data_IF_536718900135
#
_entry.id   IF_536718900135
#
_cell.length_a   1.000
_cell.length_b   1.000
_cell.length_c   1.000
_cell.angle_alpha   90.00
_cell.angle_beta   90.00
_cell.angle_gamma   90.00
#
_symmetry.space_group_name_H-M   'P 1'
#
loop_
_entity.id
_entity.type
_entity.pdbx_description
1 polymer ?
#
# COMPACT_ATOMS: atom_id res chain seq x y z
N UNK A 1 24.24 2.65 -10.98
CA UNK A 1 23.15 3.32 -11.22
C UNK A 1 22.95 4.63 -11.01
N UNK A 2 22.11 5.15 -11.77
CA UNK A 2 21.92 6.62 -11.63
C UNK A 2 20.84 7.21 -11.25
N UNK A 3 20.90 8.64 -10.47
CA UNK A 3 20.62 9.19 -9.67
C UNK A 3 19.08 8.62 -9.93
N UNK A 4 18.58 8.87 -10.80
CA UNK A 4 16.77 8.57 -11.40
C UNK A 4 16.54 7.32 -11.04
N UNK A 5 17.48 6.00 -11.54
CA UNK A 5 16.60 4.74 -11.44
C UNK A 5 16.76 4.46 -10.15
N UNK A 6 17.83 5.18 -9.15
CA UNK A 6 17.36 4.77 -7.61
C UNK A 6 16.13 5.43 -7.12
N UNK A 7 16.01 6.73 -7.55
CA UNK A 7 14.51 7.32 -7.76
C UNK A 7 13.61 6.49 -7.50
N UNK A 8 13.23 6.44 -9.06
CA UNK A 8 12.14 5.47 -9.63
C UNK A 8 11.77 4.29 -8.81
N UNK A 9 12.97 3.81 -7.99
CA UNK A 9 12.86 2.21 -7.28
C UNK A 9 12.32 2.57 -5.97
N UNK A 10 13.13 3.58 -5.08
CA UNK A 10 12.30 4.15 -4.07
C UNK A 10 10.66 4.63 -4.37
N UNK A 11 10.34 5.10 -5.27
CA UNK A 11 8.88 5.60 -5.51
C UNK A 11 8.13 4.53 -5.26
N UNK A 12 8.75 3.39 -6.33
CA UNK A 12 7.73 2.05 -6.45
C UNK A 12 7.49 1.30 -5.47
N UNK A 13 8.56 1.02 -4.42
CA UNK A 13 8.74 0.50 -3.06
C UNK A 13 8.04 1.34 -2.43
N UNK A 14 7.90 3.00 -2.20
CA UNK A 14 7.05 3.73 -1.41
C UNK A 14 5.23 3.29 -1.78
N UNK A 15 5.15 3.29 -3.14
CA UNK A 15 3.23 2.63 -3.58
C UNK A 15 3.66 1.18 -2.95
N UNK A 16 4.26 0.45 -3.09
CA UNK A 16 3.99 -1.23 -3.05
C UNK A 16 3.61 -1.36 -1.66
N UNK A 17 5.02 -0.68 -0.68
CA UNK A 17 4.43 -0.36 1.17
C UNK A 17 2.83 0.06 0.92
N UNK A 18 2.77 1.11 0.55
CA UNK A 18 1.33 2.22 0.86
C UNK A 18 0.17 0.59 0.45
N UNK A 19 0.16 -0.18 -0.70
CA UNK A 19 -0.77 -0.98 -1.40
C UNK A 19 -0.76 -1.83 -0.07
N UNK A 20 0.19 -2.71 0.48
CA UNK A 20 0.41 -3.50 1.72
C UNK A 20 -0.42 -2.97 2.56
N UNK A 21 -0.14 -1.66 3.32
CA UNK A 21 -0.41 -1.08 3.97
C UNK A 21 -1.87 -1.03 3.93
N UNK A 22 -2.61 -0.20 3.10
CA UNK A 22 -3.80 0.03 2.70
C UNK A 22 -4.94 -1.58 3.00
N UNK A 23 -4.05 -2.92 2.48
CA UNK A 23 -4.65 -4.27 2.72
C UNK A 23 -4.52 -4.60 4.25
N UNK A 24 -3.40 -4.50 4.60
CA UNK A 24 -3.67 -4.59 5.93
C UNK A 24 -4.20 -3.72 6.84
N UNK A 25 -4.38 -2.56 6.70
CA UNK A 25 -5.25 -1.76 7.97
C UNK A 25 -6.87 -2.09 7.46
N UNK A 26 -7.18 -2.21 6.02
CA UNK A 26 -8.87 -2.75 5.58
C UNK A 26 -9.13 -4.43 6.53
N UNK A 27 -7.89 -5.14 6.37
CA UNK A 27 -7.95 -6.47 7.17
C UNK A 27 -8.45 -5.80 8.96
N UNK A 28 -7.93 -5.11 9.25
CA UNK A 28 -8.00 -4.71 10.83
C UNK A 28 -6.69 -5.00 11.30
N UNK A 29 -5.34 -5.18 10.70
CA UNK A 29 -3.97 -5.97 11.17
C UNK A 29 -3.55 -4.47 11.93
N UNK A 30 -3.75 -3.20 11.18
CA UNK A 30 -2.84 -2.39 11.99
C UNK A 30 -4.21 -1.06 11.88
N UNK A 31 -4.21 -0.59 13.03
CA UNK A 31 -4.89 0.82 13.77
C UNK A 31 -3.98 1.10 14.79
N UNK A 32 -3.80 2.90 14.35
CA UNK A 32 -2.55 3.77 14.83
C UNK A 32 -3.53 4.90 15.74
N UNK A 33 -2.82 5.74 16.94
CA UNK A 33 -3.44 6.72 17.08
C UNK A 33 -4.11 6.02 19.03
N UNK A 34 -4.52 7.03 19.25
CA UNK A 34 -5.53 7.43 20.64
C UNK A 34 -6.45 6.79 20.25
N UNK A 35 -7.26 6.75 20.99
CA UNK A 35 -8.34 5.87 21.34
C UNK A 35 -9.35 6.66 20.40
N UNK A 36 -9.49 8.07 20.60
CA UNK A 36 -10.44 8.56 19.69
C UNK A 36 -10.02 8.76 17.93
N UNK A 37 -9.14 8.82 17.77
CA UNK A 37 -8.44 8.74 16.38
C UNK A 37 -9.16 6.71 16.03
N UNK A 38 -8.47 5.95 16.61
CA UNK A 38 -9.10 4.65 16.39
C UNK A 38 -10.20 4.54 16.20
N UNK A 39 -11.22 4.94 16.96
CA UNK A 39 -12.58 5.09 16.77
C UNK A 39 -13.43 5.43 15.73
N UNK A 40 -12.81 6.62 14.68
CA UNK A 40 -12.89 7.07 13.84
C UNK A 40 -12.19 6.47 12.72
N UNK A 41 -11.00 6.21 12.56
CA UNK A 41 -10.34 5.60 11.63
C UNK A 41 -11.21 3.38 11.98
N UNK A 42 -11.47 3.04 12.52
CA UNK A 42 -12.89 1.87 12.56
C UNK A 42 -13.76 2.23 11.94
N UNK A 43 -14.64 3.09 11.94
CA UNK A 43 -15.70 3.65 11.63
C UNK A 43 -15.46 3.72 10.22
N UNK A 44 -14.80 4.42 9.40
CA UNK A 44 -13.97 5.08 7.83
C UNK A 44 -13.64 3.28 7.08
N UNK A 45 -12.92 2.57 8.25
CA UNK A 45 -12.92 1.10 7.89
C UNK A 45 -13.85 -0.12 7.79
N UNK A 46 -15.13 0.28 8.40
CA UNK A 46 -15.78 -0.49 8.54
C UNK A 46 -17.17 -0.20 6.90
N UNK A 47 -16.93 0.83 7.04
CA UNK A 47 -17.86 1.87 5.61
C UNK A 47 -17.29 0.88 4.05
N UNK A 48 -15.57 1.07 4.23
CA UNK A 48 -14.52 1.55 3.21
C UNK A 48 -13.98 -0.03 3.20
N UNK A 49 -14.03 -1.15 3.62
CA UNK A 49 -13.62 -2.37 3.92
C UNK A 49 -13.45 -3.10 2.78
N UNK A 50 -14.81 -3.21 1.58
CA UNK A 50 -14.36 -4.53 0.86
C UNK A 50 -13.95 -3.41 -0.15
N UNK A 51 -13.79 -2.37 -1.15
CA UNK A 51 -13.04 -1.25 -1.47
C UNK A 51 -11.83 -1.25 -1.06
N UNK A 52 -11.41 -1.01 -0.20
CA UNK A 52 -9.91 -0.80 0.34
C UNK A 52 -9.39 -2.26 0.53
N UNK A 53 -9.65 -2.98 0.52
CA UNK A 53 -9.26 -4.48 0.36
C UNK A 53 -8.68 -4.50 -1.05
N UNK A 54 -9.51 -4.48 -2.19
CA UNK A 54 -9.28 -4.96 -3.43
C UNK A 54 -8.56 -3.84 -3.73
N UNK A 55 -8.53 -2.92 -3.83
CA UNK A 55 -7.79 -1.46 -4.41
C UNK A 55 -6.33 -1.49 -3.53
N UNK A 56 -6.36 -1.70 -2.49
CA UNK A 56 -5.11 -2.40 -1.41
C UNK A 56 -4.23 -3.07 -2.44
N UNK A 57 -4.83 -4.34 -2.79
CA UNK A 57 -4.40 -5.63 -3.13
C UNK A 57 -4.22 -5.43 -4.71
N UNK A 58 -4.72 -4.56 -5.61
CA UNK A 58 -4.47 -4.31 -6.70
C UNK A 58 -3.24 -3.35 -6.54
N UNK A 59 -3.32 -2.21 -6.53
CA UNK A 59 -2.13 -1.60 -5.84
C UNK A 59 -0.95 -1.94 -5.49
N UNK A 60 -0.82 -3.26 -4.46
CA UNK A 60 0.27 -3.73 -4.05
C UNK A 60 0.87 -4.81 -5.61
N UNK A 61 0.03 -5.39 -6.35
CA UNK A 61 0.25 -6.67 -6.80
C UNK A 61 0.77 -5.24 -8.40
N UNK A 62 0.24 -4.48 -9.24
CA UNK A 62 0.62 -3.74 -10.17
C UNK A 62 1.78 -3.15 -9.75
N UNK A 63 2.80 -2.67 -8.73
CA UNK A 63 4.06 -2.24 -8.28
C UNK A 63 4.43 -3.47 -7.94
N UNK A 64 3.89 -4.78 -7.46
CA UNK A 64 5.03 -5.93 -7.61
C UNK A 64 5.59 -6.47 -8.82
N UNK A 65 4.22 -6.13 -10.34
CA UNK A 65 4.88 -6.74 -11.13
C UNK A 65 5.34 -5.65 -11.87
N UNK A 66 4.97 -3.93 -11.61
CA UNK A 66 6.24 -3.08 -11.91
C UNK A 66 7.59 -3.02 -11.47
N UNK A 67 8.03 -3.31 -10.56
CA UNK A 67 9.60 -3.87 -9.79
C UNK A 67 9.95 -4.73 -10.70
N UNK A 68 9.58 -6.53 -10.69
CA UNK A 68 9.52 -7.49 -11.28
C UNK A 68 10.27 -7.38 -12.71
N UNK A 69 9.05 -6.67 -13.21
CA UNK A 69 9.36 -6.40 -14.76
C UNK A 69 10.36 -5.45 -15.62
N UNK A 70 10.12 -4.28 -14.24
CA UNK A 70 11.09 -3.18 -14.12
C UNK A 70 12.74 -3.90 -13.74
N UNK A 71 12.99 -5.36 -13.18
CA UNK A 71 14.18 -6.09 -12.92
C UNK A 71 14.52 -6.85 -13.84
N UNK A 72 13.54 -7.23 -14.53
CA UNK A 72 13.96 -8.23 -15.88
C UNK A 72 14.45 -7.93 -16.83
N UNK A 73 14.02 -6.70 -17.06
CA UNK A 73 14.39 -5.87 -18.01
C UNK A 73 14.91 -5.23 -18.76
N UNK A 74 16.04 -4.87 -17.44
CA UNK A 74 17.19 -3.94 -16.94
C UNK A 74 18.78 -5.07 -17.56
#
# INVERSE_FOLDING_TARGET
MDNYQLFSLLIQAAFFAIGVYLYLFARGFISFGTDEVKARSEAFRQENKGWMRLLGLALAAVMLLNIVLGLMGR
#
